data_IF_236889599867
#
_entry.id   IF_236889599867
#
_cell.length_a   1.000
_cell.length_b   1.000
_cell.length_c   1.000
_cell.angle_alpha   90.00
_cell.angle_beta   90.00
_cell.angle_gamma   90.00
#
_symmetry.space_group_name_H-M   'P 1'
#
loop_
_entity.id
_entity.type
_entity.pdbx_description
1 polymer ?
#
# COMPACT_ATOMS: atom_id res chain seq x y z
N UNK A 1 -21.24 -53.68 11.70
CA UNK A 1 -21.75 -52.71 10.32
C UNK A 1 -22.54 -51.45 11.32
N UNK A 2 -21.98 -50.12 11.64
CA UNK A 2 -22.38 -48.97 12.28
C UNK A 2 -22.52 -48.33 10.87
N UNK A 3 -23.77 -47.88 10.42
CA UNK A 3 -23.96 -46.80 9.59
C UNK A 3 -24.50 -45.43 10.54
N UNK A 4 -23.13 -44.68 10.71
CA UNK A 4 -23.11 -43.36 11.05
C UNK A 4 -24.30 -42.24 9.85
N UNK A 5 -25.68 -42.30 10.16
CA UNK A 5 -26.15 -41.18 8.77
C UNK A 5 -26.02 -39.55 9.67
N UNK A 6 -24.97 -39.49 8.39
CA UNK A 6 -24.98 -37.63 8.46
C UNK A 6 -25.86 -37.38 8.60
N UNK A 7 -27.15 -36.96 8.91
CA UNK A 7 -28.04 -36.04 8.84
C UNK A 7 -27.64 -34.47 8.17
N UNK A 8 -27.10 -34.27 6.95
CA UNK A 8 -27.45 -33.36 6.40
C UNK A 8 -28.83 -32.57 6.82
N UNK A 9 -28.30 -31.55 7.78
CA UNK A 9 -29.74 -30.44 7.68
C UNK A 9 -29.88 -29.02 7.01
N UNK A 10 -30.94 -29.71 5.66
CA UNK A 10 -31.77 -28.44 5.43
C UNK A 10 -31.14 -27.16 4.77
N UNK A 11 -30.35 -27.27 3.77
CA UNK A 11 -30.88 -26.09 2.40
C UNK A 11 -31.62 -24.94 3.00
N UNK A 12 -30.98 -23.95 3.95
CA UNK A 12 -31.99 -22.74 4.18
C UNK A 12 -30.30 -21.54 4.28
N UNK A 13 -29.95 -21.21 3.13
CA UNK A 13 -28.58 -20.30 2.91
C UNK A 13 -27.67 -19.86 2.24
N UNK A 14 -27.96 -20.60 1.17
CA UNK A 14 -27.32 -20.83 -0.19
C UNK A 14 -26.35 -19.41 -0.23
N UNK A 15 -27.24 -18.21 -0.34
CA UNK A 15 -26.39 -16.65 -0.45
C UNK A 15 -26.07 -16.28 0.74
N UNK A 16 -26.30 -16.55 2.02
CA UNK A 16 -25.22 -15.66 2.85
C UNK A 16 -24.25 -16.62 2.70
N UNK A 17 -23.84 -17.96 2.63
CA UNK A 17 -22.27 -18.43 2.53
C UNK A 17 -21.42 -17.01 1.74
N UNK A 18 -21.79 -17.40 0.43
CA UNK A 18 -21.13 -16.55 -0.63
C UNK A 18 -20.65 -15.24 0.14
N UNK A 19 -21.80 -14.45 0.55
CA UNK A 19 -21.01 -12.95 1.67
C UNK A 19 -20.81 -12.97 2.40
N UNK A 20 -20.34 -14.03 3.39
CA UNK A 20 -19.98 -14.54 4.39
C UNK A 20 -18.19 -14.91 4.34
N UNK A 21 -18.20 -15.77 3.25
CA UNK A 21 -16.41 -16.01 2.55
C UNK A 21 -16.10 -15.02 1.37
N UNK A 22 -16.62 -14.05 1.13
CA UNK A 22 -16.54 -12.70 0.33
C UNK A 22 -16.07 -11.65 1.21
N UNK A 23 -17.03 -11.44 2.74
CA UNK A 23 -16.27 -10.55 3.72
C UNK A 23 -15.13 -11.03 4.26
N UNK A 24 -15.19 -12.34 4.69
CA UNK A 24 -13.47 -13.03 5.48
C UNK A 24 -12.65 -12.83 4.09
N UNK A 25 -12.72 -12.76 2.89
CA UNK A 25 -11.82 -13.17 2.12
C UNK A 25 -10.84 -11.58 2.31
N UNK A 26 -12.18 -10.92 2.02
CA UNK A 26 -11.48 -9.32 2.25
C UNK A 26 -11.25 -8.87 3.80
N UNK A 27 -11.61 -9.04 4.13
CA UNK A 27 -10.94 -8.78 6.08
C UNK A 27 -9.61 -9.33 6.11
N UNK A 28 -9.19 -10.76 5.94
CA UNK A 28 -8.03 -11.62 5.93
C UNK A 28 -6.90 -10.78 4.21
N UNK A 29 -7.73 -10.40 3.65
CA UNK A 29 -6.52 -9.71 2.41
C UNK A 29 -6.36 -8.37 2.84
N UNK A 30 -7.36 -7.77 3.76
CA UNK A 30 -6.67 -6.40 4.62
C UNK A 30 -5.45 -6.99 5.39
N UNK A 31 -5.92 -7.65 5.69
CA UNK A 31 -4.67 -7.29 7.06
C UNK A 31 -3.49 -7.94 6.66
N UNK A 32 -3.26 -8.15 5.40
CA UNK A 32 -1.58 -8.37 5.05
C UNK A 32 -1.50 -7.30 3.93
N UNK A 33 -2.90 -6.46 3.74
CA UNK A 33 -2.16 -4.97 3.26
C UNK A 33 -1.69 -4.11 3.79
N UNK A 34 -2.65 -3.71 5.21
CA UNK A 34 -2.53 -3.05 6.02
C UNK A 34 -0.89 -2.69 6.74
N UNK A 35 -0.19 -3.57 7.13
CA UNK A 35 1.10 -3.57 7.63
C UNK A 35 2.34 -3.03 6.25
N UNK A 36 1.91 -3.21 5.08
CA UNK A 36 2.68 -3.14 3.88
C UNK A 36 2.35 -1.51 3.67
N UNK A 37 1.12 -0.98 3.34
CA UNK A 37 1.12 0.52 3.46
C UNK A 37 1.54 1.06 4.49
N UNK A 38 1.38 0.92 5.89
CA UNK A 38 1.63 1.34 6.88
C UNK A 38 3.54 0.96 6.74
N UNK A 39 3.76 0.91 6.75
CA UNK A 39 5.41 0.42 6.66
C UNK A 39 5.91 1.38 5.23
N UNK A 40 5.34 1.68 4.06
CA UNK A 40 5.63 2.36 3.00
C UNK A 40 5.38 3.48 3.71
N UNK A 41 4.03 4.38 4.07
CA UNK A 41 3.67 5.30 4.95
C UNK A 41 5.11 6.04 6.02
N UNK A 42 5.76 5.01 6.75
CA UNK A 42 6.78 5.51 7.48
C UNK A 42 8.08 5.80 6.72
N UNK A 43 7.98 5.23 5.98
CA UNK A 43 9.37 4.94 4.94
C UNK A 43 9.56 6.56 4.21
N UNK A 44 8.19 6.74 3.74
CA UNK A 44 8.79 8.10 2.87
C UNK A 44 8.32 9.09 3.80
N UNK A 45 7.83 9.30 4.49
CA UNK A 45 8.03 10.11 5.93
C UNK A 45 9.53 10.54 6.44
N UNK A 46 9.84 9.27 6.39
CA UNK A 46 11.29 8.94 6.56
C UNK A 46 12.17 9.64 6.03
N UNK A 47 12.08 9.19 4.59
CA UNK A 47 12.37 9.47 3.34
C UNK A 47 12.17 10.93 2.86
N UNK A 48 11.34 11.97 2.87
CA UNK A 48 11.10 12.93 3.36
C UNK A 48 12.02 14.39 4.07
N UNK A 49 11.97 13.64 5.20
CA UNK A 49 12.60 14.10 5.77
C UNK A 49 13.97 14.09 6.22
N UNK A 50 14.66 12.89 5.10
CA UNK A 50 16.42 12.77 4.99
C UNK A 50 16.57 14.08 3.53
N UNK A 51 15.27 13.71 2.19
CA UNK A 51 16.21 14.49 1.11
C UNK A 51 16.58 15.84 1.47
N UNK A 52 16.46 16.48 2.52
CA UNK A 52 17.05 17.59 2.64
C UNK A 52 18.62 17.76 3.03
N UNK A 53 18.89 16.64 3.88
CA UNK A 53 20.35 16.55 4.40
C UNK A 53 20.80 15.27 4.16
N UNK A 54 20.26 13.79 3.35
CA UNK A 54 20.78 12.91 2.95
C UNK A 54 19.94 12.52 1.86
N UNK A 55 19.64 12.88 0.81
CA UNK A 55 19.31 12.90 -0.45
C UNK A 55 19.88 11.54 -1.01
N UNK A 56 20.51 10.91 -0.32
CA UNK A 56 20.86 9.37 -1.16
C UNK A 56 20.42 8.43 -0.24
N UNK A 57 20.35 8.56 0.92
CA UNK A 57 19.53 7.58 2.02
C UNK A 57 17.61 7.81 1.70
N UNK A 58 17.57 9.27 1.48
CA UNK A 58 16.26 9.06 1.00
C UNK A 58 16.28 8.62 -0.24
N UNK A 59 16.55 8.64 -1.36
CA UNK A 59 16.43 7.50 -2.37
C UNK A 59 16.24 6.12 -2.29
N UNK A 60 16.96 5.50 -1.47
CA UNK A 60 17.34 4.15 -1.21
C UNK A 60 15.71 3.64 -0.44
N UNK A 61 15.08 4.66 0.43
CA UNK A 61 14.24 4.65 1.53
C UNK A 61 13.56 4.55 0.48
N UNK A 62 13.02 5.55 -0.77
CA UNK A 62 11.87 5.49 -1.11
C UNK A 62 12.11 4.08 -1.90
N UNK A 63 13.08 4.16 -2.93
CA UNK A 63 13.01 2.84 -3.40
C UNK A 63 12.81 1.53 -2.73
N UNK A 64 13.15 1.30 -1.55
CA UNK A 64 12.72 -0.09 -1.11
C UNK A 64 10.82 0.28 -0.70
N UNK A 65 10.19 1.34 -0.32
CA UNK A 65 9.06 1.59 -0.55
C UNK A 65 8.54 1.12 -1.61
N UNK A 66 8.82 1.81 -2.80
CA UNK A 66 7.94 1.44 -3.98
C UNK A 66 8.65 -0.48 -4.49
N UNK A 67 9.26 -1.06 -3.94
CA UNK A 67 9.47 -2.62 -3.77
C UNK A 67 8.53 -2.93 -3.12
N UNK A 68 8.31 -2.64 -1.79
CA UNK A 68 7.10 -3.11 -0.72
C UNK A 68 5.55 -2.86 -1.81
N UNK A 69 5.02 -2.20 -1.84
CA UNK A 69 4.34 -1.84 -2.98
C UNK A 69 3.99 -2.74 -3.89
N UNK A 70 5.02 -3.20 -4.78
CA UNK A 70 4.67 -3.89 -5.58
C UNK A 70 4.69 -5.27 -5.34
N UNK A 71 4.91 -5.86 -4.19
CA UNK A 71 4.94 -6.95 -3.09
C UNK A 71 3.08 -7.06 -3.02
N UNK A 72 2.32 -5.98 -3.08
CA UNK A 72 1.05 -6.03 -2.82
C UNK A 72 0.16 -6.76 -3.78
N UNK A 73 -1.11 -7.79 -3.39
CA UNK A 73 -1.72 -8.57 -4.52
C UNK A 73 -2.58 -7.65 -4.83
N UNK A 74 -2.54 -7.98 -6.53
CA UNK A 74 -4.03 -6.86 -7.15
C UNK A 74 -3.39 -5.44 -7.24
N UNK A 75 -2.98 -4.94 -8.79
CA UNK A 75 -2.46 -3.76 -9.11
C UNK A 75 -3.51 -3.49 -9.43
N UNK A 76 -3.93 -2.20 -8.21
CA UNK A 76 -4.75 -1.58 -8.15
C UNK A 76 -4.16 -0.01 -8.77
N UNK A 77 -5.37 1.14 -9.69
CA UNK A 77 -4.95 2.04 -10.25
C UNK A 77 -4.15 3.45 -8.54
N UNK A 78 -4.66 2.82 -7.75
CA UNK A 78 -3.84 3.38 -5.99
C UNK A 78 -2.97 2.92 -6.24
N UNK A 79 -2.21 1.54 -6.23
CA UNK A 79 -1.01 1.23 -6.07
C UNK A 79 -0.24 1.79 -7.55
N UNK A 80 -0.87 1.96 -8.38
CA UNK A 80 0.17 2.53 -9.32
C UNK A 80 0.35 4.20 -9.59
N UNK A 81 -0.65 4.78 -9.14
CA UNK A 81 -0.56 6.12 -8.61
C UNK A 81 0.50 6.36 -7.29
N UNK A 82 0.40 5.33 -6.55
CA UNK A 82 1.41 5.27 -4.90
C UNK A 82 2.69 5.49 -5.43
N UNK A 83 3.20 4.14 -6.69
CA UNK A 83 4.35 4.18 -7.41
C UNK A 83 5.09 5.09 -7.89
N UNK A 84 3.95 6.12 -8.64
CA UNK A 84 4.59 7.07 -9.63
C UNK A 84 4.91 8.49 -8.52
N UNK A 85 3.84 8.74 -7.40
CA UNK A 85 4.50 9.54 -6.68
C UNK A 85 5.49 9.11 -5.98
N UNK A 86 5.80 7.95 -5.62
CA UNK A 86 7.37 7.70 -5.24
C UNK A 86 8.21 8.24 -6.12
N UNK A 87 8.49 7.73 -7.17
CA UNK A 87 9.35 7.62 -8.48
C UNK A 87 9.50 9.33 -8.52
N UNK A 88 8.46 9.90 -8.48
CA UNK A 88 8.42 11.69 -8.56
C UNK A 88 9.38 12.00 -7.38
N UNK A 89 9.30 11.85 -5.91
CA UNK A 89 10.04 12.08 -4.62
C UNK A 89 11.61 11.51 -5.20
N UNK A 90 11.39 10.46 -5.85
CA UNK A 90 12.65 9.77 -6.12
C UNK A 90 13.51 10.97 -6.56
N UNK A 91 13.19 11.63 -7.90
CA UNK A 91 12.67 12.90 -8.97
C UNK A 91 14.11 13.64 -8.05
N UNK A 92 13.14 14.48 -7.03
CA UNK A 92 13.29 15.58 -6.53
C UNK A 92 14.45 15.35 -5.48
N UNK A 93 14.88 14.02 -4.89
CA UNK A 93 16.09 13.72 -4.23
C UNK A 93 17.64 13.56 -5.13
N UNK A 94 16.61 13.17 -6.20
CA UNK A 94 17.91 13.16 -7.02
C UNK A 94 18.65 14.45 -7.37
N UNK A 95 17.45 15.56 -8.07
CA UNK A 95 18.01 16.62 -8.27
C UNK A 95 18.57 17.58 -7.02
N UNK A 96 18.11 17.34 -5.79
CA UNK A 96 18.47 18.00 -4.60
C UNK A 96 20.56 17.28 -4.36
N UNK A 97 20.27 15.99 -4.63
CA UNK A 97 21.54 15.15 -4.44
C UNK A 97 22.60 15.70 -5.67
N UNK A 98 22.16 16.28 -6.94
CA UNK A 98 22.91 17.23 -7.86
C UNK A 98 23.02 18.51 -7.82
N UNK A 99 22.78 19.09 -6.30
CA UNK A 99 23.26 20.20 -5.66
C UNK A 99 21.66 21.18 -6.21
N UNK A 100 20.65 20.62 -6.59
CA UNK A 100 19.64 21.57 -6.92
C UNK A 100 19.22 22.41 -5.73
N UNK A 101 18.24 23.12 -5.59
CA UNK A 101 17.64 23.39 -4.18
C UNK A 101 16.49 22.64 -4.22
N UNK A 102 16.00 22.19 -2.89
CA UNK A 102 14.41 21.58 -3.07
C UNK A 102 13.48 22.17 -2.98
N UNK A 103 12.61 21.66 -3.68
CA UNK A 103 10.64 22.70 -3.75
C UNK A 103 10.03 21.33 -2.47
N UNK A 104 10.08 22.24 -1.63
CA UNK A 104 9.61 21.87 -0.47
C UNK A 104 7.83 21.85 -0.55
N UNK A 105 7.28 22.61 -1.66
CA UNK A 105 6.06 23.11 -2.37
C UNK A 105 5.40 21.73 -2.66
N UNK A 106 6.51 21.38 -3.98
CA UNK A 106 6.68 20.17 -4.29
C UNK A 106 6.26 18.78 -3.39
N UNK A 107 6.97 18.84 -2.67
CA UNK A 107 7.53 17.14 -1.75
C UNK A 107 6.02 17.48 -1.15
N UNK A 108 5.78 18.84 -0.26
CA UNK A 108 4.22 18.66 0.32
C UNK A 108 3.56 18.07 -0.33
N UNK A 109 2.82 18.56 -1.73
CA UNK A 109 2.33 18.35 -2.67
C UNK A 109 2.59 16.13 -2.97
N UNK A 110 3.46 16.29 -3.12
CA UNK A 110 3.71 14.55 -3.52
C UNK A 110 3.24 13.86 -2.36
N UNK A 111 3.57 14.16 -1.58
CA UNK A 111 3.31 13.55 0.11
C UNK A 111 1.73 13.29 0.21
N UNK A 112 1.31 14.68 0.13
CA UNK A 112 -0.19 14.63 0.08
C UNK A 112 -1.05 13.51 -0.33
N UNK A 113 -0.07 13.67 -2.15
CA UNK A 113 -1.03 12.42 -2.88
C UNK A 113 -0.69 11.15 -2.91
N UNK A 114 0.17 10.90 -2.27
CA UNK A 114 0.91 9.68 -2.05
C UNK A 114 -0.12 8.73 -0.63
N UNK A 115 -0.35 9.87 0.70
CA UNK A 115 -1.13 9.36 1.35
C UNK A 115 -2.43 9.27 0.98
N UNK A 116 -3.17 10.16 0.03
CA UNK A 116 -4.43 9.61 -1.09
C UNK A 116 -4.57 8.27 -1.50
N UNK A 117 -3.39 8.14 -2.02
CA UNK A 117 -3.53 6.77 -3.11
C UNK A 117 -3.34 5.61 -1.89
N UNK A 118 -2.09 5.89 -1.04
CA UNK A 118 -2.31 4.70 0.30
C UNK A 118 -3.72 4.56 0.59
N UNK A 119 -4.59 5.49 1.11
CA UNK A 119 -5.76 5.21 1.67
C UNK A 119 -6.42 4.48 0.80
N UNK A 120 -6.39 5.11 -0.54
CA UNK A 120 -6.88 4.36 -1.94
C UNK A 120 -6.61 2.64 -2.05
N UNK A 121 -5.63 2.34 -1.66
CA UNK A 121 -5.10 1.07 -1.81
C UNK A 121 -5.95 0.27 0.00
N UNK A 122 -6.07 0.78 0.76
CA UNK A 122 -6.79 0.26 2.14
C UNK A 122 -8.05 0.03 1.77
N UNK A 123 -9.11 1.13 1.00
CA UNK A 123 -10.35 1.54 0.66
C UNK A 123 -10.91 0.17 -0.78
N UNK A 124 -9.84 -0.19 -1.25
CA UNK A 124 -10.34 -1.18 -2.05
C UNK A 124 -10.47 -2.88 -1.11
N UNK A 125 -10.01 -2.69 -0.25
CA UNK A 125 -10.43 -3.61 1.31
C UNK A 125 -11.87 -2.94 1.71
#
# INVERSE_FOLDING_TARGET
MSAATLTVGLLTGCSSVSEFVTQQASDTACAAITPVVDQVTADVQTAVSQIPVDPAAAIDTLQAANVLLSTLPGQSESVDTARTTIDALISQAQSVQLGQRLDQTKVDDLSAQLAQALTGTIGVC
#
